data_IF_789174875921
#
_entry.id   IF_789174875921
#
_cell.length_a   1.000
_cell.length_b   1.000
_cell.length_c   1.000
_cell.angle_alpha   90.00
_cell.angle_beta   90.00
_cell.angle_gamma   90.00
#
_symmetry.space_group_name_H-M   'P 1'
#
loop_
_entity.id
_entity.type
_entity.pdbx_description
1 polymer ?
#
# COMPACT_ATOMS: atom_id res chain seq x y z
N UNK A 1 -7.16 5.77 2.78
CA UNK A 1 -6.63 4.47 3.27
C UNK A 1 -7.67 3.88 3.92
N UNK A 2 -6.79 2.47 4.04
CA UNK A 2 -8.20 1.79 4.14
C UNK A 2 -8.39 1.95 5.62
N UNK A 3 -9.59 2.32 6.45
CA UNK A 3 -9.43 2.10 7.92
C UNK A 3 -8.98 0.61 8.67
N UNK A 4 -8.73 -0.46 7.80
CA UNK A 4 -8.25 -1.69 8.61
C UNK A 4 -6.88 -1.51 8.38
N UNK A 5 -6.18 -1.01 7.51
CA UNK A 5 -4.62 -0.92 7.83
C UNK A 5 -3.78 0.09 8.88
N UNK A 6 -4.58 0.74 9.55
CA UNK A 6 -4.17 1.74 10.06
C UNK A 6 -4.55 0.98 11.74
N UNK A 7 -5.57 0.32 11.65
CA UNK A 7 -5.85 -0.92 13.15
C UNK A 7 -5.09 -1.73 13.12
N UNK A 8 -4.29 -2.30 12.00
CA UNK A 8 -3.75 -3.62 11.83
C UNK A 8 -1.55 -3.00 12.58
N UNK A 9 -2.19 -1.93 12.03
CA UNK A 9 -0.54 -1.53 12.11
C UNK A 9 -0.59 -0.38 13.41
N UNK A 10 -1.72 -0.23 14.42
CA UNK A 10 -1.69 -0.02 15.66
C UNK A 10 -1.61 -0.83 16.69
N UNK A 11 -2.28 -2.61 15.68
CA UNK A 11 -1.81 -3.49 17.13
C UNK A 11 -0.24 -4.03 16.73
N UNK A 12 0.51 -4.02 15.25
CA UNK A 12 1.61 -3.85 15.52
C UNK A 12 2.62 -3.33 16.19
N UNK A 13 2.23 -2.26 16.07
CA UNK A 13 3.17 -1.25 17.31
C UNK A 13 2.98 -1.22 18.46
N UNK A 14 1.70 -1.73 18.89
CA UNK A 14 1.58 -1.74 20.29
C UNK A 14 2.27 -2.93 20.77
N UNK A 15 2.15 -4.11 20.17
CA UNK A 15 3.20 -5.51 20.07
C UNK A 15 4.39 -4.94 20.02
N UNK A 16 5.11 -4.77 19.06
CA UNK A 16 6.55 -4.11 19.37
C UNK A 16 6.94 -3.42 20.47
N UNK A 17 6.25 -2.21 20.79
CA UNK A 17 6.28 -1.27 22.01
C UNK A 17 6.66 -2.60 23.10
N UNK A 18 5.52 -3.36 23.38
CA UNK A 18 5.70 -4.55 24.31
C UNK A 18 7.11 -5.34 24.85
N UNK A 19 7.39 -5.35 23.53
CA UNK A 19 8.48 -6.40 23.30
C UNK A 19 9.79 -6.03 23.52
N UNK A 20 9.90 -4.66 22.74
CA UNK A 20 11.23 -3.59 23.28
C UNK A 20 10.80 -3.20 24.88
N UNK A 21 10.13 -3.41 25.55
CA UNK A 21 10.28 -2.68 27.01
C UNK A 21 10.62 -3.82 27.21
N UNK A 22 9.92 -5.32 27.20
CA UNK A 22 10.61 -6.20 27.51
C UNK A 22 12.08 -7.18 27.69
N UNK A 23 12.83 -6.48 26.28
CA UNK A 23 14.20 -6.60 26.17
C UNK A 23 14.99 -5.41 26.57
N UNK A 24 14.01 -4.35 26.65
CA UNK A 24 15.39 -3.34 27.28
C UNK A 24 15.72 -3.66 28.59
N UNK A 25 14.52 -4.10 29.57
CA UNK A 25 15.29 -4.35 30.75
C UNK A 25 16.49 -5.40 31.24
N UNK A 26 16.59 -6.05 30.19
CA UNK A 26 17.96 -6.98 29.84
C UNK A 26 18.74 -6.50 29.50
N UNK A 27 19.13 -5.59 28.51
CA UNK A 27 19.83 -4.87 27.92
C UNK A 27 20.78 -3.86 28.89
N UNK A 28 19.85 -2.87 29.65
CA UNK A 28 20.16 -2.07 30.48
C UNK A 28 20.33 -1.60 31.52
N UNK A 29 21.41 -2.09 32.48
CA UNK A 29 21.42 -2.21 33.80
C UNK A 29 20.56 -1.05 34.64
N UNK A 30 19.86 -0.38 34.16
CA UNK A 30 19.12 0.44 34.84
C UNK A 30 17.99 -0.17 35.49
N UNK A 31 17.29 0.45 36.10
CA UNK A 31 15.82 0.31 37.06
C UNK A 31 14.63 0.95 35.90
N UNK A 32 15.25 1.01 34.25
CA UNK A 32 14.10 1.72 33.74
C UNK A 32 12.75 1.10 33.64
N UNK A 33 11.61 1.74 34.69
CA UNK A 33 10.60 1.47 34.61
C UNK A 33 9.84 1.54 34.13
N UNK A 34 9.47 0.02 32.93
CA UNK A 34 8.80 -0.44 32.00
C UNK A 34 7.50 0.96 31.40
N UNK A 35 7.33 1.19 30.53
CA UNK A 35 6.14 1.89 29.89
C UNK A 35 4.96 1.65 29.59
N UNK A 36 4.11 1.35 29.85
CA UNK A 36 2.60 0.29 29.18
C UNK A 36 2.79 1.54 28.00
N UNK A 37 2.10 1.00 26.90
CA UNK A 37 1.88 1.55 25.33
C UNK A 37 0.63 3.13 25.49
N UNK A 38 -0.36 2.61 27.12
CA UNK A 38 -1.53 3.85 27.24
C UNK A 38 -0.87 5.16 27.62
N UNK A 39 0.38 4.82 28.75
CA UNK A 39 1.58 5.93 29.14
C UNK A 39 2.32 6.48 27.68
N UNK A 40 2.78 6.19 27.14
CA UNK A 40 3.50 6.46 25.40
C UNK A 40 2.89 7.85 25.58
N UNK A 41 3.68 8.88 25.20
CA UNK A 41 3.39 9.85 24.76
C UNK A 41 2.77 9.75 22.99
N UNK A 42 1.26 10.51 23.16
CA UNK A 42 1.02 10.22 22.07
C UNK A 42 1.71 10.51 20.69
N UNK A 43 2.33 11.77 20.17
CA UNK A 43 3.76 11.49 19.22
C UNK A 43 4.36 10.09 19.06
N UNK A 44 5.36 9.88 20.02
CA UNK A 44 5.56 8.36 19.91
C UNK A 44 5.10 7.25 19.42
N UNK A 45 3.61 6.75 19.96
CA UNK A 45 2.61 5.95 19.66
C UNK A 45 2.42 6.57 17.91
N UNK A 46 1.80 7.88 17.31
CA UNK A 46 1.87 8.02 15.92
C UNK A 46 2.84 7.41 15.31
N UNK A 47 4.44 7.83 15.99
CA UNK A 47 5.71 7.52 14.89
C UNK A 47 5.89 6.00 14.77
N UNK A 48 5.39 5.25 16.03
CA UNK A 48 5.45 4.05 15.75
C UNK A 48 4.74 3.55 14.70
N UNK A 49 3.34 3.47 15.04
CA UNK A 49 2.43 3.10 13.97
C UNK A 49 2.47 3.92 12.77
N UNK A 50 3.31 4.94 12.21
CA UNK A 50 3.38 5.34 11.19
C UNK A 50 4.62 4.74 10.34
N UNK A 51 5.54 4.06 11.17
CA UNK A 51 6.60 3.02 10.81
C UNK A 51 5.99 1.45 10.57
N UNK A 52 5.24 1.34 11.24
CA UNK A 52 4.67 0.15 11.20
C UNK A 52 3.81 0.09 9.53
N UNK A 53 2.84 1.25 8.97
CA UNK A 53 2.23 1.49 8.20
C UNK A 53 3.49 1.22 7.54
N UNK A 54 4.73 2.01 7.40
CA UNK A 54 5.63 1.45 6.21
C UNK A 54 5.70 0.37 5.84
N UNK A 55 5.91 -0.87 6.73
CA UNK A 55 6.47 -1.61 6.61
C UNK A 55 5.26 -3.01 6.04
N UNK A 56 3.85 -2.36 6.79
CA UNK A 56 2.83 -3.39 6.09
C UNK A 56 2.81 -2.69 4.43
N UNK A 57 3.09 -1.35 3.88
CA UNK A 57 3.21 -1.01 2.67
C UNK A 57 4.49 -1.80 1.69
N UNK A 58 5.48 -2.05 2.42
CA UNK A 58 6.39 -2.79 1.87
C UNK A 58 6.12 -4.24 1.66
N UNK A 59 5.78 -5.06 2.62
CA UNK A 59 5.20 -6.36 2.75
C UNK A 59 4.03 -6.44 1.64
N UNK A 60 2.90 -5.34 1.56
CA UNK A 60 1.89 -5.94 0.28
C UNK A 60 2.92 -5.51 -1.15
N UNK A 61 3.29 -4.97 -1.12
CA UNK A 61 4.26 -4.46 -2.43
C UNK A 61 5.24 -5.51 -2.77
N UNK A 62 5.65 -6.44 -1.89
CA UNK A 62 6.30 -7.66 -1.85
C UNK A 62 5.31 -9.23 -2.34
N UNK A 63 4.16 -8.93 -2.02
CA UNK A 63 3.41 -9.90 -1.70
C UNK A 63 2.33 -9.63 -3.39
N UNK A 64 2.95 -8.84 -4.06
CA UNK A 64 1.69 -8.44 -4.72
C UNK A 64 2.70 -8.22 -6.49
N UNK A 65 2.44 -8.83 -7.73
CA UNK A 65 3.05 -8.30 -8.94
C UNK A 65 2.43 -7.23 -9.40
N UNK A 66 2.84 -6.74 -10.55
CA UNK A 66 2.27 -6.26 -11.25
C UNK A 66 1.00 -6.55 -12.49
N UNK A 67 -0.29 -6.30 -12.37
CA UNK A 67 -1.05 -6.80 -13.26
C UNK A 67 -0.94 -6.77 -14.79
N UNK A 68 -0.70 -8.51 -15.30
CA UNK A 68 -0.22 -8.70 -16.33
C UNK A 68 -0.67 -7.57 -17.77
N UNK A 69 -2.37 -7.83 -17.27
CA UNK A 69 -3.14 -7.00 -18.27
C UNK A 69 -3.59 -5.60 -18.74
N UNK A 70 -2.84 -5.06 -17.22
CA UNK A 70 -2.85 -3.54 -17.26
C UNK A 70 -1.73 -2.44 -17.39
N UNK A 71 -0.49 -3.81 -17.09
CA UNK A 71 0.32 -3.79 -16.67
C UNK A 71 1.09 -2.58 -15.74
N UNK A 72 0.43 -3.19 -15.05
CA UNK A 72 0.62 -1.86 -13.31
C UNK A 72 -0.18 -0.94 -13.40
N UNK A 73 -0.96 -0.45 -14.58
CA UNK A 73 -1.56 1.10 -14.26
C UNK A 73 -3.05 0.61 -13.63
N UNK A 74 -3.94 -0.04 -13.05
CA UNK A 74 -4.61 -0.18 -12.51
C UNK A 74 -6.04 -0.42 -13.97
N UNK A 75 -5.85 0.45 -14.98
CA UNK A 75 -6.90 0.83 -15.89
C UNK A 75 -6.63 -0.05 -17.51
N UNK A 76 -7.74 -0.13 -17.96
CA UNK A 76 -7.63 -0.21 -19.36
C UNK A 76 -8.64 0.41 -20.34
N UNK A 77 -8.21 0.50 -21.43
CA UNK A 77 -9.09 1.32 -22.18
C UNK A 77 -10.46 0.76 -22.44
N UNK A 78 -11.59 1.29 -23.16
CA UNK A 78 -12.71 0.49 -23.28
C UNK A 78 -12.79 0.49 -25.01
N UNK A 79 -11.94 0.25 -25.20
CA UNK A 79 -11.22 -0.25 -26.70
C UNK A 79 -11.81 -1.91 -26.85
N UNK A 80 -11.60 -2.61 -27.52
CA UNK A 80 -12.14 -4.22 -27.82
C UNK A 80 -11.05 -4.93 -27.17
N UNK A 81 -10.00 -4.68 -27.03
CA UNK A 81 -8.96 -5.23 -26.68
C UNK A 81 -8.53 -5.20 -25.88
N UNK A 82 -9.14 -4.34 -24.75
CA UNK A 82 -8.94 -4.11 -23.13
C UNK A 82 -6.98 -3.19 -23.14
N UNK A 83 -7.02 -2.06 -24.07
CA UNK A 83 -5.17 -1.90 -24.27
C UNK A 83 -5.41 -0.94 -23.07
N UNK A 84 -4.17 -1.79 -22.37
CA UNK A 84 -3.25 -0.93 -21.06
C UNK A 84 -3.53 0.44 -21.32
N UNK A 85 -4.13 0.81 -20.48
CA UNK A 85 -4.27 2.73 -20.04
C UNK A 85 -3.32 3.38 -20.46
N UNK A 86 -2.06 3.14 -20.02
CA UNK A 86 -0.85 3.60 -20.25
C UNK A 86 -0.29 3.74 -21.39
N UNK A 87 -1.02 2.43 -22.58
CA UNK A 87 -0.09 2.85 -24.24
C UNK A 87 -0.70 4.17 -24.21
N UNK A 88 -2.33 4.66 -23.73
CA UNK A 88 -3.12 5.70 -24.79
C UNK A 88 -2.31 6.60 -23.89
N UNK A 89 -1.95 7.20 -22.38
CA UNK A 89 -1.44 7.95 -22.11
C UNK A 89 0.07 8.51 -22.67
N UNK A 90 0.44 7.45 -23.14
CA UNK A 90 1.86 7.47 -24.07
C UNK A 90 2.12 7.88 -25.19
N UNK A 91 1.22 8.28 -26.05
CA UNK A 91 0.31 8.79 -27.24
C UNK A 91 0.58 10.14 -27.42
N UNK A 92 1.31 10.44 -28.14
CA UNK A 92 1.49 12.07 -28.66
C UNK A 92 0.33 12.68 -28.76
N UNK A 93 0.14 14.18 -28.40
CA UNK A 93 -1.68 14.75 -27.95
C UNK A 93 -1.58 14.64 -29.85
N UNK A 94 -1.53 14.71 -31.05
CA UNK A 94 -1.99 14.66 -32.02
C UNK A 94 -2.40 13.18 -32.36
N UNK A 95 -2.16 12.35 -31.72
CA UNK A 95 -3.02 10.59 -31.91
C UNK A 95 -3.44 10.30 -30.76
N UNK A 96 -4.03 11.47 -30.06
CA UNK A 96 -4.83 11.50 -28.49
C UNK A 96 -6.17 11.81 -29.09
N UNK A 97 -6.61 11.87 -29.84
CA UNK A 97 -7.68 12.86 -30.58
C UNK A 97 -9.27 12.34 -29.29
N UNK A 98 -8.82 10.81 -30.06
CA UNK A 98 -10.04 9.59 -29.46
C UNK A 98 -10.60 9.99 -28.11
N UNK A 99 -8.97 10.10 -27.06
CA UNK A 99 -9.47 10.21 -25.93
C UNK A 99 -9.65 11.75 -25.32
N UNK A 100 -9.23 13.02 -25.89
CA UNK A 100 -9.36 14.30 -25.61
C UNK A 100 -10.89 14.31 -26.40
N UNK A 101 -11.34 13.78 -27.52
CA UNK A 101 -12.92 13.57 -27.70
C UNK A 101 -13.85 12.84 -26.68
N UNK A 102 -13.23 11.49 -25.34
CA UNK A 102 -13.78 11.20 -24.83
C UNK A 102 -14.60 9.84 -25.14
N UNK A 103 -14.05 9.31 -26.62
CA UNK A 103 -14.42 8.38 -27.10
C UNK A 103 -13.92 7.22 -26.52
N UNK A 104 -12.46 7.35 -26.27
CA UNK A 104 -11.82 6.43 -25.75
C UNK A 104 -11.36 6.33 -24.16
N UNK A 105 -11.86 5.70 -23.11
CA UNK A 105 -12.14 6.09 -21.80
C UNK A 105 -11.47 4.95 -20.87
N UNK A 106 -10.70 5.34 -19.57
CA UNK A 106 -10.19 4.42 -18.93
C UNK A 106 -11.39 3.93 -18.57
N UNK A 107 -11.44 2.30 -17.98
CA UNK A 107 -11.89 1.63 -17.29
C UNK A 107 -11.36 0.81 -16.11
N UNK A 108 -11.91 0.73 -14.48
CA UNK A 108 -11.12 -0.03 -14.01
C UNK A 108 -10.29 -1.67 -14.68
N UNK A 109 -9.30 -2.35 -14.40
CA UNK A 109 -8.98 -3.35 -14.95
C UNK A 109 -9.85 -4.59 -13.93
N UNK A 110 -10.67 -5.29 -14.99
CA UNK A 110 -11.61 -6.20 -14.46
C UNK A 110 -10.54 -7.26 -13.69
N UNK A 111 -9.36 -7.91 -13.89
CA UNK A 111 -8.44 -8.50 -13.58
C UNK A 111 -7.69 -7.55 -11.91
N UNK A 112 -7.47 -6.79 -12.09
CA UNK A 112 -7.17 -6.54 -10.62
C UNK A 112 -7.98 -5.41 -10.05
N UNK A 113 -9.15 -5.78 -10.21
CA UNK A 113 -10.38 -4.63 -9.36
C UNK A 113 -9.50 -2.81 -9.70
N UNK A 114 -8.82 -2.73 -10.62
CA UNK A 114 -8.27 -1.22 -10.19
C UNK A 114 -6.94 -1.03 -9.60
N UNK A 115 -6.92 -2.21 -9.29
CA UNK A 115 -5.90 -1.97 -8.12
C UNK A 115 -4.03 -1.92 -8.63
N UNK A 116 -4.18 -2.37 -10.10
CA UNK A 116 -2.87 -2.55 -11.02
C UNK A 116 -1.69 -3.69 -10.55
N UNK A 117 -2.69 -4.08 -9.24
CA UNK A 117 -1.29 -5.42 -8.63
C UNK A 117 -2.49 -6.55 -8.51
N UNK A 118 -1.68 -7.70 -8.22
CA UNK A 118 -2.29 -8.78 -8.29
C UNK A 118 -1.59 -9.72 -7.31
N UNK A 119 -2.62 -10.59 -5.80
CA UNK A 119 -1.47 -11.32 -5.02
C UNK A 119 -0.42 -12.30 -5.65
N UNK A 120 0.66 -12.77 -5.49
CA UNK A 120 1.51 -13.50 -5.61
C UNK A 120 0.88 -15.28 -5.99
N UNK A 121 -0.12 -15.47 -5.02
CA UNK A 121 -0.73 -16.44 -5.01
C UNK A 121 -1.82 -17.27 -6.10
N UNK A 122 -1.84 -15.68 -7.00
CA UNK A 122 -3.02 -15.93 -8.03
C UNK A 122 -2.35 -16.27 -9.56
N UNK A 123 -0.83 -16.17 -9.29
CA UNK A 123 -0.93 -16.37 -11.00
C UNK A 123 -0.86 -17.82 -11.55
#
# INVERSE_FOLDING_TARGET
MPPDEVVIAEVLARRFHEHYETLAVNFFDQKQTRIMWEELPDLNRQVLIAACLCIIDDFNLRLTVPCQRCRGCGQIANDNDGTPWSAWLDLPLRSAVAVVAGIVKPLPCPTCNGAGRIPVEEQ
#
